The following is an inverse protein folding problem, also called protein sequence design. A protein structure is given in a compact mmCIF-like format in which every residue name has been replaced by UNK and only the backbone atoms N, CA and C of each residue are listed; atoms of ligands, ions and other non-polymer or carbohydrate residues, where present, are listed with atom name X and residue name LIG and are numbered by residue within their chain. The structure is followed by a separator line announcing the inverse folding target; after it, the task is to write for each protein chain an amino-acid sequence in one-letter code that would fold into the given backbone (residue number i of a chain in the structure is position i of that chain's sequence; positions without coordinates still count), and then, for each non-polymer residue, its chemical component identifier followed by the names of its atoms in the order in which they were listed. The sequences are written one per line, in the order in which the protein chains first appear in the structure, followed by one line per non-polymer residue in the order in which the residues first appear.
data_IF_928017306600
#
_entry.id   IF_928017306600
#
_cell.length_a   1.000
_cell.length_b   1.000
_cell.length_c   1.000
_cell.angle_alpha   90.00
_cell.angle_beta   90.00
_cell.angle_gamma   90.00
#
_symmetry.space_group_name_H-M   'P 1'
#
loop_
_entity.id
_entity.type
_entity.pdbx_description
1 polymer ?
#
# COMPACT_ATOMS: atom_id res chain seq x y z
N UNK A 1 17.04 12.60 -2.65
CA UNK A 1 15.63 12.74 -2.74
C UNK A 1 14.48 11.15 -2.53
N UNK A 2 14.15 11.24 -2.12
CA UNK A 2 13.74 9.36 -2.21
C UNK A 2 13.28 8.76 -3.86
N UNK A 3 13.67 7.66 -3.90
CA UNK A 3 13.49 6.79 -5.02
C UNK A 3 12.42 6.05 -4.77
N UNK A 4 11.65 5.94 -5.51
CA UNK A 4 10.80 4.65 -6.14
C UNK A 4 11.03 4.14 -7.24
N UNK A 5 10.90 2.58 -7.03
CA UNK A 5 10.88 1.94 -7.92
C UNK A 5 9.97 0.02 -7.56
N UNK A 6 9.38 0.32 -8.86
CA UNK A 6 8.95 1.13 -10.12
C UNK A 6 7.78 2.06 -9.51
N UNK A 7 8.08 3.60 -10.43
CA UNK A 7 7.48 4.93 -10.34
C UNK A 7 6.16 4.44 -10.95
N UNK A 8 5.30 4.21 -11.00
CA UNK A 8 4.37 4.02 -11.77
C UNK A 8 3.09 4.52 -11.05
N UNK A 9 2.33 5.37 -12.18
CA UNK A 9 1.47 6.49 -11.53
C UNK A 9 0.25 6.37 -12.26
N UNK A 10 -0.94 6.29 -11.38
CA UNK A 10 -2.41 6.27 -12.14
C UNK A 10 -3.37 7.22 -11.37
N UNK A 11 -3.98 7.61 -12.48
CA UNK A 11 -5.16 8.83 -11.71
C UNK A 11 -6.67 7.90 -10.99
N UNK A 12 -6.59 8.47 -10.11
CA UNK A 12 -7.97 8.03 -9.36
C UNK A 12 -9.06 9.08 -8.86
N UNK A 13 -9.47 9.52 -9.38
CA UNK A 13 -10.29 10.92 -9.16
C UNK A 13 -9.55 11.65 -9.26
N UNK A 14 -9.61 12.52 -8.74
CA UNK A 14 -8.70 14.18 -8.20
C UNK A 14 -7.28 13.83 -7.55
N UNK A 15 -6.87 11.91 -7.41
CA UNK A 15 -5.29 11.68 -6.95
C UNK A 15 -4.87 11.11 -8.24
N UNK A 16 -3.80 11.40 -7.32
CA UNK A 16 -2.36 10.45 -8.26
C UNK A 16 -1.39 10.04 -7.34
N UNK A 17 -2.19 8.41 -7.67
CA UNK A 17 -1.84 7.52 -6.41
C UNK A 17 -0.66 6.68 -7.45
N UNK A 18 0.31 6.15 -7.15
CA UNK A 18 1.49 5.03 -7.08
C UNK A 18 1.13 3.95 -7.08
N UNK A 19 0.77 3.67 -8.47
CA UNK A 19 0.38 2.23 -8.89
C UNK A 19 -0.77 2.02 -9.94
N UNK A 20 -1.31 0.97 -10.42
CA UNK A 20 -1.80 0.10 -9.50
C UNK A 20 -0.82 -1.24 -9.36
N UNK A 21 -0.54 -2.00 -8.00
CA UNK A 21 0.23 -3.21 -8.07
C UNK A 21 -0.91 -4.27 -7.95
N UNK A 22 -0.50 -5.58 -8.55
CA UNK A 22 -0.63 -7.02 -8.52
C UNK A 22 0.35 -8.02 -8.90
N UNK A 23 0.73 -8.62 -7.63
CA UNK A 23 1.43 -9.53 -7.95
C UNK A 23 1.09 -10.79 -8.92
N UNK A 24 -0.13 -11.27 -9.63
CA UNK A 24 -0.94 -11.95 -10.00
C UNK A 24 -0.68 -12.07 -12.10
N UNK A 25 -0.95 -10.63 -11.91
CA UNK A 25 -1.33 -9.82 -13.30
C UNK A 25 0.09 -9.62 -13.70
N UNK A 26 0.79 -9.75 -15.18
CA UNK A 26 2.11 -9.52 -15.09
C UNK A 26 2.27 -8.08 -16.09
N UNK A 27 0.68 -7.22 -16.20
CA UNK A 27 1.09 -5.87 -16.70
C UNK A 27 1.10 -4.96 -15.62
N UNK A 28 0.95 -4.95 -14.37
CA UNK A 28 1.49 -4.44 -13.44
C UNK A 28 2.34 -5.20 -12.08
N UNK A 29 2.95 -3.88 -11.75
CA UNK A 29 4.09 -4.65 -11.03
C UNK A 29 3.57 -5.40 -9.59
N UNK A 30 4.48 -6.41 -9.52
CA UNK A 30 3.89 -7.32 -7.92
C UNK A 30 3.72 -5.69 -6.50
N UNK A 31 4.75 -4.86 -6.62
CA UNK A 31 4.81 -4.17 -5.42
C UNK A 31 5.87 -2.79 -5.63
N UNK A 32 6.42 -1.93 -4.70
CA UNK A 32 7.28 -1.34 -4.58
C UNK A 32 8.39 -0.79 -3.60
N UNK A 33 8.87 -0.47 -4.02
CA UNK A 33 10.24 0.20 -3.09
C UNK A 33 10.61 1.35 -2.70
N UNK A 34 10.87 1.75 -1.63
CA UNK A 34 11.37 3.18 -1.64
C UNK A 34 12.66 3.37 -0.78
N UNK A 35 13.29 4.04 -1.56
CA UNK A 35 14.69 3.85 -0.70
C UNK A 35 15.06 5.42 -0.53
N UNK A 36 15.45 5.64 0.77
CA UNK A 36 15.79 6.81 1.19
C UNK A 36 17.21 6.91 1.92
N UNK A 37 18.21 7.82 1.78
CA UNK A 37 19.65 7.72 2.08
C UNK A 37 19.88 9.16 3.18
N UNK A 38 20.74 9.25 4.22
CA UNK A 38 21.08 10.34 4.55
C UNK A 38 20.21 10.72 5.98
N UNK A 39 19.58 9.44 6.30
CA UNK A 39 18.43 9.48 7.39
C UNK A 39 19.42 9.60 8.75
N UNK A 40 19.10 10.68 9.63
CA UNK A 40 19.67 10.16 11.18
C UNK A 40 19.53 9.08 11.83
N UNK A 41 20.35 8.35 12.36
CA UNK A 41 20.55 6.94 12.63
C UNK A 41 20.42 7.01 14.42
N UNK A 42 19.79 6.10 14.68
CA UNK A 42 19.41 6.10 16.25
C UNK A 42 18.09 6.93 17.10
N UNK A 43 17.48 7.34 15.49
CA UNK A 43 15.86 7.74 16.37
C UNK A 43 14.92 7.06 15.67
N UNK A 44 13.63 6.63 15.96
CA UNK A 44 12.45 6.11 15.35
C UNK A 44 11.98 7.29 14.32
N UNK A 45 11.50 6.83 12.92
CA UNK A 45 10.58 7.27 12.32
C UNK A 45 9.25 6.88 12.20
N UNK A 46 8.21 7.79 11.91
CA UNK A 46 6.77 7.67 11.40
C UNK A 46 6.80 7.97 10.28
N UNK A 47 6.09 6.74 9.44
CA UNK A 47 5.91 6.20 7.91
C UNK A 47 4.16 6.71 8.32
N UNK A 48 4.02 7.39 7.27
CA UNK A 48 2.05 7.32 7.22
C UNK A 48 1.97 7.60 6.06
N UNK A 49 0.83 6.69 5.48
CA UNK A 49 0.62 6.74 4.45
C UNK A 49 -1.14 6.60 4.04
N UNK A 50 -1.56 6.88 2.32
CA UNK A 50 -2.66 5.86 2.07
C UNK A 50 -2.44 4.87 1.72
N UNK A 51 -3.49 3.88 1.81
CA UNK A 51 -3.35 2.48 0.94
C UNK A 51 -4.65 2.20 0.29
N UNK A 52 -4.61 2.51 -0.76
CA UNK A 52 -5.71 1.77 -1.82
C UNK A 52 -6.24 0.73 -2.15
N UNK A 53 -7.15 0.15 -1.17
CA UNK A 53 -7.63 -1.14 -1.67
C UNK A 53 -8.62 -1.47 -2.69
N UNK A 54 -8.10 -1.92 -3.61
CA UNK A 54 -9.43 -2.09 -4.72
C UNK A 54 -9.78 -3.32 -5.31
N UNK A 55 -10.77 -3.71 -5.49
CA UNK A 55 -11.65 -4.93 -6.18
C UNK A 55 -12.00 -5.39 -4.84
N UNK A 56 -12.01 -7.04 -5.03
CA UNK A 56 -12.44 -7.76 -3.96
C UNK A 56 -11.65 -8.64 -3.49
N UNK A 57 -10.98 -7.94 -2.13
CA UNK A 57 -10.14 -7.95 -1.10
C UNK A 57 -10.33 -9.17 0.02
N UNK A 58 -10.10 -10.41 0.43
CA UNK A 58 -10.51 -11.43 0.87
C UNK A 58 -9.85 -11.28 2.07
N UNK A 59 -10.74 -11.44 3.58
CA UNK A 59 -10.01 -11.58 5.02
C UNK A 59 -10.30 -12.88 5.14
N UNK A 60 -9.05 -13.28 5.41
CA UNK A 60 -9.01 -14.48 6.68
C UNK A 60 -8.97 -15.83 5.65
N UNK A 61 -8.66 -17.13 6.14
CA UNK A 61 -8.79 -17.95 5.84
C UNK A 61 -7.34 -18.26 4.66
N UNK A 62 -7.62 -19.58 3.92
CA UNK A 62 -6.77 -20.27 3.22
C UNK A 62 -7.09 -18.98 1.64
N UNK A 63 -7.88 -18.76 1.26
CA UNK A 63 -7.63 -17.58 0.64
C UNK A 63 -7.77 -16.61 0.45
N UNK A 64 -7.06 -16.09 1.67
CA UNK A 64 -7.30 -14.81 2.12
C UNK A 64 -5.96 -14.06 1.20
N UNK A 65 -6.28 -13.03 0.86
CA UNK A 65 -5.37 -11.63 0.17
C UNK A 65 -4.15 -11.12 1.60
N UNK A 66 -3.36 -10.69 1.16
CA UNK A 66 -2.29 -10.11 2.15
C UNK A 66 -1.50 -9.12 1.68
N UNK A 67 -1.51 -8.27 2.30
CA UNK A 67 0.10 -7.02 2.34
C UNK A 67 0.67 -6.57 3.16
N UNK A 68 1.74 -6.13 2.70
CA UNK A 68 3.14 -6.41 3.65
C UNK A 68 3.72 -5.06 3.91
N UNK A 69 4.20 -4.48 4.87
CA UNK A 69 5.17 -3.62 4.60
C UNK A 69 6.61 -4.23 5.07
N UNK A 70 7.85 -4.39 4.73
CA UNK A 70 9.15 -4.33 4.92
C UNK A 70 10.20 -3.56 5.28
N UNK A 71 10.89 -3.03 5.87
CA UNK A 71 11.95 -2.27 6.14
C UNK A 71 13.45 -2.89 6.26
N UNK A 72 14.07 -2.98 5.67
CA UNK A 72 15.40 -3.70 5.32
C UNK A 72 15.03 -5.65 5.32
N UNK A 73 15.70 -6.51 5.69
CA UNK A 73 16.23 -7.78 5.73
C UNK A 73 14.83 -7.85 6.58
N UNK A 74 14.49 -7.52 7.83
CA UNK A 74 14.11 -7.67 9.15
C UNK A 74 12.13 -8.70 8.67
N UNK A 75 11.89 -8.94 10.17
CA UNK A 75 10.51 -9.57 9.74
C UNK A 75 9.44 -8.33 9.31
N UNK A 76 8.20 -8.69 8.92
CA UNK A 76 7.22 -6.96 8.53
C UNK A 76 7.26 -6.45 9.58
N UNK A 77 6.98 -5.28 9.19
CA UNK A 77 6.66 -3.99 10.37
C UNK A 77 5.10 -3.89 9.76
N UNK A 78 4.55 -4.42 9.17
CA UNK A 78 3.13 -4.23 9.02
C UNK A 78 2.32 -5.54 8.27
N UNK A 79 1.27 -6.18 9.09
CA UNK A 79 1.05 -7.14 8.18
C UNK A 79 -0.81 -6.47 7.91
N UNK A 80 -1.03 -6.82 7.01
CA UNK A 80 -2.83 -6.34 6.61
C UNK A 80 -3.50 -7.87 6.02
N UNK A 81 -4.58 -8.45 6.43
CA UNK A 81 -5.24 -9.62 6.45
C UNK A 81 -6.66 -9.68 6.59
N UNK A 82 -6.91 -8.35 7.29
CA UNK A 82 -8.21 -8.53 7.09
C UNK A 82 -8.67 -6.67 6.51
N UNK A 83 -9.27 -7.00 5.84
CA UNK A 83 -9.77 -5.90 4.59
C UNK A 83 -11.00 -5.52 4.66
N UNK A 84 -11.50 -4.12 4.51
CA UNK A 84 -12.59 -3.38 4.03
C UNK A 84 -13.48 -4.58 3.24
N UNK A 85 -14.40 -5.06 3.80
CA UNK A 85 -15.86 -6.03 3.08
C UNK A 85 -15.78 -5.20 1.45
N UNK A 86 -15.11 -5.81 0.53
CA UNK A 86 -15.30 -5.43 -1.08
C UNK A 86 -16.64 -5.97 -1.17
N UNK A 87 -17.40 -5.09 -1.96
CA UNK A 87 -18.72 -5.67 -2.62
C UNK A 87 -18.20 -6.42 -3.62
N UNK A 88 -19.49 -7.32 -3.46
CA UNK A 88 -19.66 -8.40 -4.34
C UNK A 88 -20.36 -8.07 -5.55
N UNK A 89 -21.60 -7.05 -5.27
CA UNK A 89 -22.62 -7.00 -6.05
C UNK A 89 -22.58 -4.89 -5.79
N UNK A 90 -22.93 -4.70 -7.47
CA UNK A 90 -22.44 -3.49 -8.06
C UNK A 90 -23.35 -2.61 -7.76
N UNK A 91 -24.70 -3.52 -6.96
CA UNK A 91 -26.01 -2.39 -6.14
C UNK A 91 -25.41 -2.09 -4.59
N UNK A 92 -24.74 -2.49 -4.33
CA UNK A 92 -24.19 -2.43 -2.85
C UNK A 92 -23.95 -0.40 -2.61
N UNK A 93 -24.28 0.25 -1.54
CA UNK A 93 -23.65 1.72 -1.61
C UNK A 93 -22.14 1.63 -0.69
N UNK A 94 -21.69 1.87 -1.26
CA UNK A 94 -20.28 2.48 -0.87
C UNK A 94 -20.02 3.18 0.59
N UNK A 95 -19.40 3.23 1.48
CA UNK A 95 -19.26 3.79 2.48
C UNK A 95 -19.18 5.25 2.43
N UNK A 96 -19.39 6.25 3.10
CA UNK A 96 -19.50 7.32 2.49
C UNK A 96 -17.97 8.09 3.20
N UNK A 97 -17.29 8.63 2.66
CA UNK A 97 -15.62 9.22 2.73
C UNK A 97 -14.50 8.92 2.10
N UNK A 98 -13.99 7.14 2.93
CA UNK A 98 -12.86 7.01 1.84
C UNK A 98 -12.94 5.90 1.08
N UNK A 99 -13.70 5.81 -0.35
CA UNK A 99 -14.40 5.02 -0.86
C UNK A 99 -14.97 5.88 -2.14
N UNK A 100 -14.64 5.01 -2.96
CA UNK A 100 -15.43 5.42 -4.79
C UNK A 100 -14.66 4.09 -5.65
N UNK A 101 -14.85 4.84 -7.08
CA UNK A 101 -15.08 3.69 -8.15
C UNK A 101 -13.93 3.87 -8.90
N UNK A 102 -13.47 3.07 -9.70
CA UNK A 102 -12.06 3.13 -10.58
C UNK A 102 -12.70 2.08 -11.32
N UNK A 103 -12.40 2.47 -12.95
CA UNK A 103 -12.75 1.49 -13.53
C UNK A 103 -11.55 0.95 -14.32
N UNK A 104 -11.24 -0.54 -14.73
CA UNK A 104 -9.73 -1.36 -14.44
C UNK A 104 -10.62 -2.07 -15.35
N UNK A 105 -9.60 -2.34 -16.49
CA UNK A 105 -10.13 -3.64 -17.54
C UNK A 105 -11.30 -3.30 -18.04
N UNK A 106 -12.33 -2.39 -18.38
CA UNK A 106 -13.21 -2.04 -18.50
C UNK A 106 -14.19 -2.47 -17.73
N UNK A 107 -13.95 -2.52 -16.36
CA UNK A 107 -15.07 -2.96 -15.30
C UNK A 107 -15.21 -1.76 -14.49
N UNK A 108 -16.07 -1.33 -13.45
CA UNK A 108 -15.83 -0.36 -12.22
C UNK A 108 -15.00 -1.46 -11.08
N UNK A 109 -14.75 -0.75 -10.26
CA UNK A 109 -13.79 -1.68 -9.18
C UNK A 109 -14.10 -0.85 -8.17
N UNK A 110 -14.85 -1.34 -7.26
CA UNK A 110 -14.65 -0.16 -5.59
C UNK A 110 -13.46 -0.04 -5.13
N UNK A 111 -12.97 0.66 -4.78
CA UNK A 111 -11.69 0.92 -3.35
C UNK A 111 -11.94 1.57 -2.39
N UNK A 112 -11.14 1.67 -1.68
CA UNK A 112 -11.27 1.90 -0.10
C UNK A 112 -9.84 2.37 0.26
N UNK A 113 -9.74 3.86 0.71
CA UNK A 113 -8.69 4.44 1.27
C UNK A 113 -8.49 4.12 2.66
N UNK A 114 -6.97 3.09 3.33
CA UNK A 114 -7.18 2.88 4.60
C UNK A 114 -6.02 3.73 4.79
N UNK A 115 -6.04 4.95 5.53
CA UNK A 115 -4.85 5.54 6.32
C UNK A 115 -3.95 4.69 7.22
N UNK A 116 -2.53 4.67 7.08
CA UNK A 116 -1.46 3.44 8.13
C UNK A 116 -0.93 4.34 8.89
N UNK A 117 -0.63 4.56 9.61
CA UNK A 117 0.93 5.29 10.38
C UNK A 117 1.62 3.54 11.17
N UNK A 118 3.42 3.85 10.66
CA UNK A 118 4.16 2.72 11.34
C UNK A 118 4.97 3.18 11.80
N UNK A 119 5.90 2.89 12.96
CA UNK A 119 6.92 2.93 13.70
C UNK A 119 8.49 2.46 13.19
N UNK A 120 9.06 2.90 12.72
CA UNK A 120 10.12 2.39 11.83
C UNK A 120 11.27 2.51 12.89
N UNK A 121 11.65 1.46 13.53
CA UNK A 121 12.75 1.02 14.74
C UNK A 121 13.98 1.82 14.16
N UNK A 122 14.98 1.92 14.83
CA UNK A 122 16.62 2.80 13.82
C UNK A 122 16.82 1.57 13.48
N UNK A 123 17.26 0.14 14.25
CA UNK A 123 17.54 -1.08 13.59
C UNK A 123 17.43 -1.30 12.48
N UNK A 124 16.46 -0.85 12.28
CA UNK A 124 16.30 -0.88 10.25
C UNK A 124 17.09 -0.10 9.33
N UNK A 125 17.77 0.77 9.71
CA UNK A 125 18.43 1.54 9.07
C UNK A 125 19.51 2.71 9.39
N UNK A 126 20.68 1.39 10.53
CA UNK A 126 21.67 1.72 11.06
C UNK A 126 22.55 2.65 10.83
N UNK A 127 23.13 2.42 9.25
CA UNK A 127 24.04 3.32 8.64
C UNK A 127 23.03 4.38 7.93
N UNK A 128 21.95 5.24 8.36
CA UNK A 128 21.51 6.17 7.59
C UNK A 128 20.78 5.60 6.40
N UNK A 129 20.47 4.70 5.79
CA UNK A 129 19.80 4.40 4.81
C UNK A 129 18.98 3.26 5.04
N UNK A 130 17.47 3.63 4.60
CA UNK A 130 16.22 2.83 4.62
C UNK A 130 15.53 2.14 3.19
N UNK A 131 15.20 1.01 3.11
CA UNK A 131 14.89 0.67 1.78
C UNK A 131 13.55 0.15 2.64
N UNK A 132 12.14 0.49 1.79
CA UNK A 132 10.37 0.25 1.96
C UNK A 132 10.34 -0.77 1.05
N UNK A 133 9.90 -1.97 1.52
CA UNK A 133 9.13 -2.45 0.35
C UNK A 133 7.64 -3.13 0.57
N UNK A 134 6.82 -2.14 -0.13
CA UNK A 134 5.44 -2.51 -0.40
C UNK A 134 5.19 -3.73 -1.11
N UNK A 135 4.31 -4.55 -0.80
CA UNK A 135 4.10 -5.96 -1.45
C UNK A 135 2.48 -6.69 -0.69
N UNK A 136 2.26 -7.08 -1.96
CA UNK A 136 1.01 -7.76 -1.75
C UNK A 136 0.84 -9.07 -1.96
N UNK A 137 0.14 -9.87 -1.54
CA UNK A 137 -0.22 -11.32 -1.84
C UNK A 137 -1.65 -11.59 -2.29
N UNK A 138 -2.18 -11.18 -3.51
CA UNK A 138 -3.45 -11.07 -4.02
C UNK A 138 -3.74 -12.30 -4.69
N UNK A 139 -5.32 -12.83 -4.93
CA UNK A 139 -5.70 -14.32 -5.27
C UNK A 139 -6.10 -14.09 -6.60
N UNK A 140 -6.52 -12.63 -7.13
CA UNK A 140 -6.77 -12.30 -8.60
C UNK A 140 -6.04 -11.70 -9.43
N UNK A 141 -5.95 -11.94 -10.25
CA UNK A 141 -5.14 -11.16 -11.29
C UNK A 141 -6.14 -10.04 -11.95
N UNK A 142 -7.54 -10.05 -11.90
CA UNK A 142 -8.32 -8.80 -12.62
C UNK A 142 -8.88 -8.11 -11.35
N UNK A 143 -8.82 -8.81 -10.20
CA UNK A 143 -10.31 -8.83 -9.38
C UNK A 143 -9.77 -7.79 -7.77
N UNK A 144 -8.39 -7.97 -7.74
CA UNK A 144 -7.55 -6.95 -6.92
C UNK A 144 -6.39 -6.38 -7.04
N UNK A 145 -6.74 -4.99 -7.01
CA UNK A 145 -5.50 -4.22 -6.77
C UNK A 145 -4.87 -3.12 -5.99
N UNK A 146 -3.91 -2.75 -5.91
CA UNK A 146 -3.55 -1.89 -4.56
C UNK A 146 -2.62 -0.40 -5.24
N UNK A 147 -3.10 0.49 -4.44
CA UNK A 147 -2.28 1.79 -4.59
C UNK A 147 -1.36 2.51 -3.22
N UNK A 148 -1.22 3.27 -3.29
CA UNK A 148 -0.53 4.35 -2.45
C UNK A 148 -0.23 5.45 -2.80
N UNK A 149 -1.00 6.52 -1.80
CA UNK A 149 -0.64 8.19 -1.62
C UNK A 149 -0.20 8.77 -0.68
N UNK A 150 0.11 9.50 -0.65
CA UNK A 150 0.42 11.15 0.98
C UNK A 150 1.63 9.99 1.75
N UNK A 151 2.29 9.69 1.14
CA UNK A 151 3.32 9.02 1.66
C UNK A 151 4.63 9.86 2.41
N UNK A 152 4.15 10.09 3.96
CA UNK A 152 5.25 10.86 4.31
C UNK A 152 6.12 10.38 5.65
N UNK A 153 6.97 10.26 5.66
CA UNK A 153 7.82 10.26 6.64
C UNK A 153 8.68 11.41 7.89
N UNK A 154 7.99 11.29 8.64
CA UNK A 154 8.66 12.08 9.98
C UNK A 154 9.35 11.78 11.31
N UNK A 155 10.55 12.16 11.79
CA UNK A 155 10.76 11.28 13.11
C UNK A 155 9.63 11.63 13.89
N UNK A 156 9.94 10.55 14.95
CA UNK A 156 8.66 9.80 15.33
C UNK A 156 8.35 10.87 16.61
N UNK A 157 7.02 11.21 17.60
CA UNK A 157 7.63 12.32 18.53
C UNK A 157 6.68 13.36 17.76
N UNK A 158 6.53 13.83 16.67
CA UNK A 158 6.06 14.88 16.01
C UNK A 158 7.08 15.89 15.95
N UNK A 159 8.09 15.98 16.23
CA UNK A 159 8.79 17.39 16.41
C UNK A 159 9.92 17.88 15.17
#
# INVERSE_FOLDING_TARGET
APAWQPDKRLSIGANHVLGVFNNRNPRHPPGTRLTLHGLVAGAPLTLTFDLFLIGTWDSGGELADRWELRAGDGPPLLTLTAFPNAFSDPDETLPVGNSGWVTLYGQPRAYWVVRQSVTIPPDRFPDGNLVLNFSAAVTGRRTEFWALDAVEITPAGGR
#
